data_IF_451509102994
#
_entry.id   IF_451509102994
#
_cell.length_a   1.000
_cell.length_b   1.000
_cell.length_c   1.000
_cell.angle_alpha   90.00
_cell.angle_beta   90.00
_cell.angle_gamma   90.00
#
_symmetry.space_group_name_H-M   'P 1'
#
loop_
_entity.id
_entity.type
_entity.pdbx_description
1 polymer ?
#
# COMPACT_ATOMS: atom_id res chain seq x y z
N UNK A 1 18.65 -39.85 28.27
CA UNK A 1 17.57 -38.71 28.47
C UNK A 1 17.40 -37.76 27.79
N UNK A 2 15.93 -37.70 27.12
CA UNK A 2 15.69 -36.41 26.46
C UNK A 2 15.53 -35.06 27.57
N UNK A 3 16.72 -33.98 27.35
CA UNK A 3 16.68 -32.86 28.48
C UNK A 3 15.41 -31.99 27.70
N UNK A 4 14.34 -32.00 28.81
CA UNK A 4 13.18 -31.09 28.96
C UNK A 4 14.06 -29.42 29.11
N UNK A 5 13.32 -28.92 27.21
CA UNK A 5 13.65 -27.46 27.40
C UNK A 5 12.62 -26.11 27.53
N UNK A 6 11.56 -26.81 28.71
CA UNK A 6 10.75 -25.88 28.94
C UNK A 6 9.88 -25.54 27.51
N UNK A 7 8.90 -24.77 27.90
CA UNK A 7 8.40 -24.14 26.86
C UNK A 7 9.10 -22.90 25.61
N UNK A 8 10.47 -22.85 25.94
CA UNK A 8 11.34 -22.04 24.48
C UNK A 8 11.55 -23.32 23.55
N UNK A 9 11.20 -24.38 24.05
CA UNK A 9 11.39 -25.67 22.91
C UNK A 9 10.08 -25.44 21.23
N UNK A 10 9.04 -24.78 22.25
CA UNK A 10 7.89 -24.12 21.44
C UNK A 10 8.41 -23.34 20.80
N UNK A 11 9.25 -22.48 20.93
CA UNK A 11 9.29 -21.38 19.82
C UNK A 11 9.55 -21.99 18.62
N UNK A 12 10.21 -22.68 18.62
CA UNK A 12 10.84 -23.03 17.15
C UNK A 12 9.93 -24.08 16.41
N UNK A 13 8.66 -24.24 16.53
CA UNK A 13 7.49 -24.95 16.02
C UNK A 13 6.25 -23.40 15.78
N UNK A 14 6.73 -22.62 16.58
CA UNK A 14 5.92 -20.98 16.01
C UNK A 14 6.32 -20.14 14.88
N UNK A 15 5.41 -20.43 13.95
CA UNK A 15 5.61 -19.13 12.77
C UNK A 15 5.64 -17.77 13.27
N UNK A 16 6.74 -17.37 12.65
CA UNK A 16 6.76 -15.72 12.91
C UNK A 16 5.59 -15.06 11.92
N UNK A 17 5.42 -13.74 12.68
CA UNK A 17 4.58 -12.86 12.26
C UNK A 17 4.88 -12.56 10.61
N UNK A 18 5.97 -12.74 10.34
CA UNK A 18 6.89 -12.37 9.25
C UNK A 18 6.69 -13.56 8.25
N UNK A 19 6.52 -14.28 8.45
CA UNK A 19 6.33 -15.84 7.66
C UNK A 19 5.03 -15.57 7.25
N UNK A 20 4.50 -15.22 7.25
CA UNK A 20 2.85 -15.11 6.79
C UNK A 20 2.90 -13.69 6.03
N UNK A 21 4.14 -12.72 6.00
CA UNK A 21 4.08 -11.47 5.34
C UNK A 21 4.61 -11.98 2.99
N UNK A 22 3.89 -10.98 2.64
CA UNK A 22 4.42 -11.65 0.90
C UNK A 22 5.75 -10.83 0.89
N UNK A 23 6.59 -10.16 1.99
CA UNK A 23 7.91 -9.52 1.44
C UNK A 23 9.08 -10.36 1.45
N UNK A 24 9.65 -9.86 0.55
CA UNK A 24 11.38 -10.63 0.41
C UNK A 24 11.54 -9.61 0.75
N UNK A 25 12.21 -8.72 0.08
CA UNK A 25 13.05 -7.75 0.88
C UNK A 25 12.77 -6.22 -0.11
N UNK A 26 13.35 -4.66 0.34
CA UNK A 26 13.25 -4.09 -0.32
C UNK A 26 14.40 -3.69 -1.52
N UNK A 27 14.24 -3.76 -2.48
CA UNK A 27 14.72 -3.72 -3.82
C UNK A 27 15.43 -2.06 -3.77
N UNK A 28 14.74 -0.99 -3.43
CA UNK A 28 15.01 0.32 -3.51
C UNK A 28 14.42 0.61 -2.28
N UNK A 29 14.46 2.16 -1.99
CA UNK A 29 13.29 2.75 -1.48
C UNK A 29 11.65 2.84 -1.60
N UNK A 30 11.61 2.65 -3.04
CA UNK A 30 10.08 2.35 -3.88
C UNK A 30 9.85 1.64 -3.71
N UNK A 31 10.31 0.34 -4.19
CA UNK A 31 10.41 -1.36 -4.35
C UNK A 31 10.56 -1.95 -3.29
N UNK A 32 9.28 -2.98 -3.48
CA UNK A 32 9.39 -4.27 -2.45
C UNK A 32 9.54 -5.47 -3.22
N UNK A 33 10.30 -6.21 -3.23
CA UNK A 33 10.28 -7.62 -3.84
C UNK A 33 9.09 -8.63 -3.25
N UNK A 34 8.50 -8.91 -3.78
CA UNK A 34 7.82 -10.14 -3.10
C UNK A 34 8.35 -11.57 -3.18
N UNK A 35 7.69 -12.34 -2.30
CA UNK A 35 8.27 -14.02 -2.18
C UNK A 35 7.83 -14.60 -3.46
N UNK A 36 6.87 -14.42 -4.12
CA UNK A 36 6.86 -14.88 -5.22
C UNK A 36 7.45 -14.22 -6.62
N UNK A 37 8.75 -13.79 -6.67
CA UNK A 37 9.02 -12.91 -7.18
C UNK A 37 8.55 -11.85 -8.35
N UNK A 38 7.38 -11.49 -7.43
CA UNK A 38 6.72 -9.84 -8.42
C UNK A 38 7.53 -8.81 -7.33
N UNK A 39 7.42 -7.51 -7.84
CA UNK A 39 7.58 -6.49 -7.54
C UNK A 39 6.36 -5.49 -6.87
N UNK A 40 6.54 -4.48 -6.16
CA UNK A 40 5.51 -4.20 -5.50
C UNK A 40 5.79 -2.91 -5.15
N UNK A 41 5.23 -1.84 -5.69
CA UNK A 41 4.80 0.15 -5.42
C UNK A 41 3.86 0.54 -4.85
N UNK A 42 3.82 1.24 -4.04
CA UNK A 42 3.06 2.32 -3.23
C UNK A 42 3.01 3.60 -3.81
N UNK A 43 1.90 4.26 -3.72
CA UNK A 43 1.66 5.63 -4.04
C UNK A 43 1.33 6.12 -3.34
N UNK A 44 1.32 7.19 -2.48
CA UNK A 44 -0.11 8.03 -1.69
C UNK A 44 -0.85 9.14 -3.04
N UNK A 45 -1.69 8.60 -3.23
CA UNK A 45 -2.98 9.76 -3.93
C UNK A 45 -3.59 10.94 -3.50
N UNK A 46 -3.32 11.90 -3.74
CA UNK A 46 -4.05 13.20 -3.18
C UNK A 46 -5.65 13.22 -3.36
N UNK A 47 -6.38 12.92 -2.33
CA UNK A 47 -7.79 13.08 -2.73
C UNK A 47 -8.58 14.21 -3.39
N UNK A 48 -9.17 14.11 -4.20
CA UNK A 48 -9.89 15.51 -4.81
C UNK A 48 -11.27 15.38 -4.23
N UNK A 49 -11.69 17.02 -3.70
CA UNK A 49 -12.80 17.41 -2.94
C UNK A 49 -13.99 17.23 -4.23
N UNK A 50 -14.49 16.08 -3.38
CA UNK A 50 -15.46 15.68 -4.49
C UNK A 50 -16.88 16.64 -3.93
N UNK A 51 -16.65 17.11 -2.62
CA UNK A 51 -17.99 18.41 -2.35
C UNK A 51 -18.16 19.72 -3.14
N UNK A 52 -17.18 19.95 -3.48
CA UNK A 52 -16.48 21.26 -3.98
C UNK A 52 -16.70 21.39 -5.11
N UNK A 53 -16.50 20.56 -5.91
CA UNK A 53 -16.14 20.18 -7.45
C UNK A 53 -17.26 20.37 -8.35
N UNK A 54 -16.92 21.10 -8.98
CA UNK A 54 -18.22 20.69 -10.26
C UNK A 54 -18.49 19.16 -10.63
N UNK A 55 -19.80 18.71 -11.05
CA UNK A 55 -19.73 17.14 -11.64
C UNK A 55 -18.46 16.93 -12.80
N UNK A 56 -18.73 17.97 -13.91
CA UNK A 56 -18.19 17.55 -14.92
C UNK A 56 -16.73 17.52 -14.92
N UNK A 57 -16.17 18.37 -14.31
CA UNK A 57 -15.08 18.35 -13.63
C UNK A 57 -14.60 16.97 -12.68
N UNK A 58 -15.38 16.39 -12.00
CA UNK A 58 -15.46 15.05 -11.11
C UNK A 58 -15.47 14.08 -12.37
N UNK A 59 -15.99 13.69 -13.45
CA UNK A 59 -16.82 12.92 -14.66
C UNK A 59 -15.11 13.31 -15.33
N UNK A 60 -14.82 14.40 -15.36
CA UNK A 60 -13.23 14.11 -16.11
C UNK A 60 -12.72 13.40 -15.69
N UNK A 61 -12.50 13.63 -14.69
CA UNK A 61 -11.22 13.02 -14.02
C UNK A 61 -11.44 11.53 -13.64
N UNK A 62 -12.75 10.93 -13.55
CA UNK A 62 -13.21 9.54 -13.47
C UNK A 62 -12.89 8.94 -15.34
N UNK A 63 -13.20 9.33 -16.30
CA UNK A 63 -12.93 9.23 -17.69
C UNK A 63 -11.40 9.01 -17.76
N UNK A 64 -10.77 10.14 -17.36
CA UNK A 64 -9.07 9.77 -17.27
C UNK A 64 -8.95 8.91 -16.27
N UNK A 65 -8.69 8.00 -15.39
CA UNK A 65 -8.70 7.49 -14.81
C UNK A 65 -9.18 5.90 -15.42
N UNK A 66 -10.23 5.98 -16.18
CA UNK A 66 -10.40 4.65 -16.44
C UNK A 66 -9.41 4.44 -18.07
N UNK A 67 -9.33 5.24 -18.42
CA UNK A 67 -8.29 5.40 -19.93
C UNK A 67 -7.14 5.19 -19.60
N UNK A 68 -6.55 5.17 -18.39
CA UNK A 68 -5.70 5.33 -18.36
C UNK A 68 -5.15 3.77 -17.32
N UNK A 69 -6.11 3.60 -16.92
CA UNK A 69 -6.35 1.98 -16.32
C UNK A 69 -6.38 1.11 -17.00
N UNK A 70 -7.03 1.14 -18.43
CA UNK A 70 -6.68 0.47 -19.37
C UNK A 70 -6.16 0.46 -20.11
N UNK A 71 -5.04 1.19 -20.41
CA UNK A 71 -4.09 1.28 -21.50
C UNK A 71 -3.43 0.69 -20.99
N UNK A 72 -2.98 1.03 -19.65
CA UNK A 72 -1.34 0.67 -18.77
C UNK A 72 -1.68 -0.90 -18.51
N UNK A 73 -2.49 -1.24 -17.71
CA UNK A 73 -2.65 -2.86 -17.33
C UNK A 73 -2.24 -3.86 -18.26
N UNK A 74 -1.28 -4.43 -18.21
CA UNK A 74 -1.72 -5.63 -19.21
C UNK A 74 -1.24 -7.07 -17.85
N UNK A 75 -1.54 -8.16 -18.66
CA UNK A 75 -1.82 -9.16 -17.82
C UNK A 75 -1.60 -9.18 -16.14
N UNK A 76 0.18 -9.11 -16.48
CA UNK A 76 0.82 -9.31 -15.75
C UNK A 76 1.15 -8.25 -14.16
N UNK A 77 0.18 -7.10 -14.79
CA UNK A 77 -0.23 -5.93 -13.56
C UNK A 77 -1.42 -6.23 -12.48
N UNK A 78 -1.30 -5.94 -11.38
CA UNK A 78 -2.13 -6.18 -10.96
C UNK A 78 -2.13 -4.82 -9.59
N UNK A 79 -3.21 -3.60 -10.02
CA UNK A 79 -3.21 -2.27 -9.30
C UNK A 79 -4.31 -2.97 -7.67
N UNK A 80 -3.92 -1.92 -6.93
CA UNK A 80 -4.91 -1.83 -5.72
C UNK A 80 -4.80 -0.87 -5.04
N UNK A 81 -6.07 -0.39 -4.44
CA UNK A 81 -6.48 0.73 -4.28
C UNK A 81 -7.09 0.45 -2.87
N UNK A 82 -6.55 0.93 -1.21
CA UNK A 82 -6.52 1.06 -0.43
C UNK A 82 -6.51 2.76 0.63
N UNK A 83 -7.52 2.21 1.18
CA UNK A 83 -8.17 4.07 2.07
C UNK A 83 -7.88 3.58 3.05
N UNK A 84 -6.64 4.45 3.76
CA UNK A 84 -6.61 4.54 5.31
C UNK A 84 -7.38 5.81 5.95
N UNK A 85 -8.42 5.32 6.93
CA UNK A 85 -9.41 6.21 7.32
C UNK A 85 -8.58 6.20 8.36
N UNK A 86 -8.06 8.10 9.08
CA UNK A 86 -7.75 8.22 10.27
C UNK A 86 -8.52 9.16 10.94
N UNK A 87 -8.44 9.39 12.57
CA UNK A 87 -9.25 9.94 13.26
C UNK A 87 -8.28 11.71 12.81
N UNK A 88 -8.84 12.56 12.72
CA UNK A 88 -8.12 14.30 13.00
C UNK A 88 -8.55 15.04 13.88
N UNK A 89 -7.81 15.43 15.01
CA UNK A 89 -8.32 16.65 15.35
C UNK A 89 -7.39 17.68 14.83
N UNK A 90 -8.56 18.50 14.32
CA UNK A 90 -8.23 19.85 13.70
C UNK A 90 -8.47 21.11 14.50
N UNK A 91 -7.45 21.19 15.41
CA UNK A 91 -6.66 22.83 15.70
C UNK A 91 -6.78 23.86 14.93
N UNK A 92 -7.68 24.58 14.90
CA UNK A 92 -7.69 26.03 14.17
C UNK A 92 -7.65 26.89 14.35
N UNK A 93 -6.18 27.29 14.87
CA UNK A 93 -5.65 28.16 15.74
C UNK A 93 -5.71 30.09 14.79
N UNK A 94 -6.78 30.22 15.14
CA UNK A 94 -7.22 31.43 14.35
C UNK A 94 -7.47 32.96 15.45
N UNK A 95 -7.30 34.13 15.20
CA UNK A 95 -7.42 35.07 16.24
C UNK A 95 -8.05 36.12 15.18
N UNK A 96 -9.24 36.19 15.82
CA UNK A 96 -10.29 37.49 15.18
C UNK A 96 -10.20 39.21 15.95
N UNK A 97 -10.17 39.91 15.36
CA UNK A 97 -10.13 41.12 15.97
C UNK A 97 -11.55 41.45 16.53
N UNK A 98 -12.36 41.64 16.32
CA UNK A 98 -13.79 42.16 16.63
C UNK A 98 -14.76 40.85 17.72
N UNK A 99 -15.18 40.81 17.91
CA UNK A 99 -15.99 39.86 19.35
C UNK A 99 -17.08 39.06 18.62
N UNK A 100 -17.58 39.86 17.24
CA UNK A 100 -18.57 39.13 16.96
C UNK A 100 -17.89 37.73 16.24
N UNK A 101 -16.80 37.37 15.58
CA UNK A 101 -16.08 36.90 14.96
C UNK A 101 -15.61 35.86 16.06
N UNK A 102 -14.85 36.03 17.03
CA UNK A 102 -14.68 35.19 17.96
C UNK A 102 -15.57 34.28 18.70
N UNK A 103 -16.71 35.08 19.11
CA UNK A 103 -17.69 34.16 19.38
C UNK A 103 -18.33 33.22 18.14
N UNK A 104 -18.26 33.78 16.97
CA UNK A 104 -18.85 32.54 16.09
C UNK A 104 -17.76 31.42 15.99
N UNK A 105 -16.42 31.92 15.79
CA UNK A 105 -15.43 30.73 16.38
C UNK A 105 -15.42 29.55 17.09
N UNK A 106 -15.47 30.35 18.42
CA UNK A 106 -16.19 29.68 19.86
C UNK A 106 -17.12 28.71 19.71
N UNK A 107 -18.29 29.18 18.93
CA UNK A 107 -19.45 28.17 18.82
C UNK A 107 -19.05 27.08 17.81
N UNK A 108 -18.48 27.43 16.74
CA UNK A 108 -17.84 26.27 15.57
C UNK A 108 -17.30 25.72 16.66
N UNK A 109 -15.65 25.87 16.76
CA UNK A 109 -14.83 24.78 17.94
C UNK A 109 -15.57 23.56 18.65
N UNK A 110 -16.69 24.48 19.10
CA UNK A 110 -17.75 23.57 20.37
C UNK A 110 -18.53 22.57 19.48
N UNK A 111 -19.25 23.09 18.49
CA UNK A 111 -19.80 21.52 17.40
C UNK A 111 -18.78 21.02 17.03
N UNK A 112 -17.68 21.49 16.58
CA UNK A 112 -16.01 20.30 15.69
C UNK A 112 -15.33 18.98 17.29
N UNK A 113 -15.52 19.45 18.20
CA UNK A 113 -14.87 19.02 19.20
C UNK A 113 -16.15 18.18 19.62
N UNK A 114 -17.58 18.07 19.48
CA UNK A 114 -18.37 17.33 19.39
C UNK A 114 -18.15 16.02 18.79
N UNK A 115 -17.80 16.58 17.19
CA UNK A 115 -17.53 15.18 15.89
C UNK A 115 -16.37 14.63 16.07
N UNK A 116 -16.67 13.49 15.29
CA UNK A 116 -15.50 12.67 14.93
C UNK A 116 -15.02 13.21 13.31
N UNK A 117 -13.82 14.09 13.54
CA UNK A 117 -13.23 14.29 12.18
C UNK A 117 -12.40 13.47 11.74
N UNK A 118 -12.51 13.13 10.39
CA UNK A 118 -11.48 11.89 9.93
C UNK A 118 -10.93 12.39 8.39
N UNK A 119 -10.24 12.01 7.90
CA UNK A 119 -9.07 11.90 6.50
C UNK A 119 -9.14 11.07 6.26
N UNK A 120 -9.21 10.88 4.97
CA UNK A 120 -8.80 9.46 3.94
C UNK A 120 -7.53 10.22 3.35
N UNK A 121 -6.47 8.94 3.89
CA UNK A 121 -5.74 8.93 3.04
C UNK A 121 -5.40 7.87 2.08
N UNK A 122 -5.16 7.64 0.62
CA UNK A 122 -5.79 6.88 -0.50
C UNK A 122 -4.30 6.67 -0.93
N UNK A 123 -4.04 5.32 -1.25
CA UNK A 123 -2.99 4.48 -1.47
C UNK A 123 -3.35 3.94 -2.96
N UNK A 124 -2.54 4.28 -4.03
CA UNK A 124 -2.43 2.87 -5.10
C UNK A 124 -1.44 2.01 -5.35
N UNK A 125 -1.12 0.85 -5.05
CA UNK A 125 -0.36 -0.42 -5.36
C UNK A 125 -0.48 -0.68 -6.39
N UNK A 126 0.93 -0.64 -6.47
CA UNK A 126 0.94 -1.82 -8.09
C UNK A 126 1.98 -2.86 -8.36
N UNK A 127 1.26 -4.30 -8.71
CA UNK A 127 2.07 -5.18 -8.51
C UNK A 127 2.85 -5.59 -10.18
N UNK A 128 4.13 -5.85 -10.36
CA UNK A 128 3.99 -6.30 -11.47
C UNK A 128 4.76 -8.02 -11.35
N UNK A 129 3.72 -8.62 -11.88
CA UNK A 129 4.31 -10.46 -11.46
C UNK A 129 5.28 -10.84 -12.64
N UNK A 130 6.11 -11.66 -12.66
CA UNK A 130 7.12 -12.18 -13.06
C UNK A 130 6.51 -12.47 -14.13
N UNK A 131 7.36 -13.05 -15.93
CA UNK A 131 6.72 -13.34 -17.05
C UNK A 131 6.43 -14.86 -16.77
N UNK A 132 5.28 -15.81 -16.39
CA UNK A 132 4.59 -16.95 -16.76
C UNK A 132 4.15 -17.32 -18.11
N UNK A 133 5.52 -17.72 -18.79
CA UNK A 133 4.84 -18.34 -20.27
C UNK A 133 6.23 -19.45 -20.27
N UNK A 134 5.78 -20.89 -20.81
CA UNK A 134 6.66 -21.94 -20.85
C UNK A 134 7.78 -21.83 -20.46
N UNK A 135 8.22 -21.35 -19.63
CA UNK A 135 9.54 -21.97 -19.01
C UNK A 135 9.40 -22.50 -17.45
N UNK A 136 8.09 -22.84 -17.31
CA UNK A 136 7.36 -23.11 -15.93
C UNK A 136 8.39 -24.59 -15.47
N UNK A 137 9.11 -25.33 -16.45
CA UNK A 137 9.75 -26.31 -16.17
C UNK A 137 11.40 -26.52 -15.73
N UNK A 138 12.12 -25.73 -16.79
CA UNK A 138 13.43 -25.26 -16.03
C UNK A 138 13.66 -24.57 -14.59
N UNK A 139 12.32 -23.63 -14.46
CA UNK A 139 12.29 -22.99 -13.28
C UNK A 139 11.53 -23.87 -11.87
N UNK A 140 10.64 -24.92 -12.03
CA UNK A 140 10.93 -25.80 -11.15
C UNK A 140 11.31 -27.10 -10.93
N UNK A 141 12.51 -27.13 -12.31
CA UNK A 141 13.83 -28.13 -12.10
C UNK A 141 14.81 -27.66 -11.34
N UNK A 142 15.20 -26.69 -11.30
CA UNK A 142 16.17 -25.11 -10.85
C UNK A 142 16.08 -25.39 -9.52
N UNK A 143 14.43 -24.97 -9.25
CA UNK A 143 14.08 -25.34 -7.48
C UNK A 143 14.49 -26.46 -6.77
N UNK A 144 14.59 -27.57 -7.35
CA UNK A 144 14.90 -29.04 -6.48
C UNK A 144 16.10 -29.27 -6.85
N UNK A 145 17.21 -28.71 -7.92
CA UNK A 145 18.72 -28.57 -7.86
C UNK A 145 19.29 -27.35 -6.54
N UNK A 146 18.57 -26.12 -6.50
CA UNK A 146 19.11 -25.00 -5.78
C UNK A 146 18.58 -25.20 -4.39
N UNK A 147 18.10 -26.41 -3.62
CA UNK A 147 18.12 -26.56 -2.47
C UNK A 147 19.35 -26.21 -1.92
N UNK A 148 20.51 -26.52 -2.89
CA UNK A 148 22.22 -26.50 -2.25
C UNK A 148 22.62 -25.10 -2.57
N UNK A 149 21.92 -24.60 -2.93
CA UNK A 149 22.65 -22.69 -2.93
C UNK A 149 21.24 -22.06 -3.15
N UNK A 150 21.49 -20.77 -1.59
CA UNK A 150 20.73 -19.72 -1.78
C UNK A 150 20.72 -18.82 -3.17
N UNK A 151 19.88 -19.14 -3.96
CA UNK A 151 19.17 -18.52 -5.56
C UNK A 151 18.64 -17.31 -4.01
N UNK A 152 19.16 -16.26 -4.36
CA UNK A 152 18.41 -14.91 -4.20
C UNK A 152 17.51 -14.69 -5.26
N UNK A 153 16.40 -14.62 -4.68
CA UNK A 153 15.21 -14.59 -5.78
C UNK A 153 15.76 -12.70 -5.82
N UNK A 154 16.38 -12.72 -7.29
CA UNK A 154 16.33 -11.59 -7.73
C UNK A 154 15.24 -10.71 -8.59
N UNK A 155 15.19 -9.41 -8.58
CA UNK A 155 13.80 -8.94 -9.29
C UNK A 155 14.22 -8.20 -10.30
N UNK A 156 13.27 -8.95 -11.81
CA UNK A 156 13.72 -8.41 -13.19
C UNK A 156 14.09 -6.91 -13.27
N UNK A 157 15.16 -6.51 -13.60
CA UNK A 157 15.42 -5.15 -14.14
C UNK A 157 14.40 -4.49 -15.15
N UNK A 158 13.77 -4.89 -15.46
CA UNK A 158 12.32 -4.68 -16.90
C UNK A 158 10.85 -4.43 -16.09
N UNK A 159 11.18 -5.28 -15.01
CA UNK A 159 10.42 -5.66 -14.16
C UNK A 159 9.99 -4.14 -13.11
N UNK A 160 10.77 -3.83 -12.52
CA UNK A 160 11.40 -2.65 -11.69
C UNK A 160 11.17 -1.56 -12.40
N UNK A 161 11.50 -1.31 -13.82
CA UNK A 161 11.25 0.10 -14.58
C UNK A 161 10.38 0.23 -14.93
N UNK A 162 9.06 -1.11 -15.25
CA UNK A 162 7.55 -0.61 -15.21
C UNK A 162 6.60 -0.17 -14.22
N UNK A 163 7.27 -0.20 -13.05
CA UNK A 163 6.25 0.55 -11.81
C UNK A 163 6.79 1.67 -11.62
#
# INVERSE_FOLDING_TARGET
MKKWIGAAAWSAKEARVGDRLPYARLVDENTVLLRDGSVMSAIQVPGLLFETEDSDALNAHAATREVMLRSTLDARFVMYHHVIRRRVEVELDAEFPDALSRHIDARWKQRLAGGSLFINDQFVTLIRRPARGKTGLPERLSKLFSRSRQDELEADPKDIRSL
#
